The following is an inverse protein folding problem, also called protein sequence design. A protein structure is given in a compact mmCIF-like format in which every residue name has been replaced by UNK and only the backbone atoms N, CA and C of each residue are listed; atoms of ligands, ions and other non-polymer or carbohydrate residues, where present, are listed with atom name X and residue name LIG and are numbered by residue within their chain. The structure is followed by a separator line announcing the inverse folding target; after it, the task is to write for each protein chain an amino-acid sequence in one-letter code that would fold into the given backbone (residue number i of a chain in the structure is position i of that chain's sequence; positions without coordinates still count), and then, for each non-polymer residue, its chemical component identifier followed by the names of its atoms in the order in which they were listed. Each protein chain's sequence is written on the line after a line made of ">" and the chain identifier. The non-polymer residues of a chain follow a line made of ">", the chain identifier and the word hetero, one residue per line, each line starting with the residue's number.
data_IF_864573909202
#
_entry.id   IF_864573909202
#
_cell.length_a   1.000
_cell.length_b   1.000
_cell.length_c   1.000
_cell.angle_alpha   90.00
_cell.angle_beta   90.00
_cell.angle_gamma   90.00
#
_symmetry.space_group_name_H-M   'P 1'
#
loop_
_entity.id
_entity.type
_entity.pdbx_description
1 polymer ?
#
# COMPACT_ATOMS: atom_id res chain seq x y z
N UNK A 1 9.98 33.50 -10.73
CA UNK A 1 9.90 33.93 -9.53
C UNK A 1 8.57 33.50 -8.89
N UNK A 2 8.85 32.72 -7.97
CA UNK A 2 7.85 32.58 -7.09
C UNK A 2 7.54 33.76 -6.20
N UNK A 3 6.23 34.45 -6.29
CA UNK A 3 5.68 35.55 -5.35
C UNK A 3 5.44 34.87 -4.08
N UNK A 4 6.83 35.53 -3.10
CA UNK A 4 6.62 35.14 -1.74
C UNK A 4 5.26 36.57 -1.17
N UNK A 5 4.05 35.65 -1.37
CA UNK A 5 2.88 36.12 -1.20
C UNK A 5 2.56 35.91 0.61
N UNK A 6 3.14 34.87 1.22
CA UNK A 6 3.06 35.41 2.29
C UNK A 6 4.05 35.20 3.34
N UNK A 7 4.93 36.55 3.69
CA UNK A 7 5.73 36.17 4.27
C UNK A 7 5.33 36.72 6.17
N UNK A 8 4.21 35.95 6.60
CA UNK A 8 3.55 35.91 7.81
C UNK A 8 2.72 34.75 8.19
N UNK A 9 2.15 34.74 8.77
CA UNK A 9 1.51 33.49 9.08
C UNK A 9 0.46 33.69 9.26
N UNK A 10 -0.57 32.67 8.25
CA UNK A 10 -2.04 32.92 7.93
C UNK A 10 -2.83 31.96 8.72
N UNK A 11 -3.79 32.11 9.30
CA UNK A 11 -4.32 31.18 9.61
C UNK A 11 -6.04 30.96 8.61
N UNK A 12 -6.36 29.94 7.65
CA UNK A 12 -7.42 29.86 7.14
C UNK A 12 -8.45 28.62 7.74
N UNK A 13 -9.48 29.15 7.96
CA UNK A 13 -11.10 28.63 8.16
C UNK A 13 -11.67 28.25 7.25
N UNK A 14 -11.90 26.44 7.04
CA UNK A 14 -12.67 26.51 5.30
C UNK A 14 -13.85 25.74 5.93
N UNK A 15 -15.36 26.15 5.84
CA UNK A 15 -16.55 25.28 5.82
C UNK A 15 -17.25 25.00 4.49
N UNK A 16 -17.44 24.18 4.07
CA UNK A 16 -17.70 23.75 3.05
C UNK A 16 -18.83 22.64 3.01
N UNK A 17 -20.13 23.16 2.23
CA UNK A 17 -21.22 21.82 2.43
C UNK A 17 -21.04 20.74 1.81
N UNK A 18 -20.16 20.56 0.19
CA UNK A 18 -20.19 19.58 -0.38
C UNK A 18 -18.52 19.79 -1.32
N UNK A 19 -17.70 19.02 -1.36
CA UNK A 19 -16.81 18.54 -1.78
C UNK A 19 -16.61 17.74 -2.95
N UNK A 20 -16.70 17.99 -3.76
CA UNK A 20 -16.66 16.62 -5.43
C UNK A 20 -15.31 15.91 -5.39
N UNK A 21 -14.45 14.94 -4.82
CA UNK A 21 -13.20 14.62 -5.14
C UNK A 21 -13.02 14.28 -6.45
N UNK A 22 -13.92 13.67 -7.09
CA UNK A 22 -14.19 13.45 -8.52
C UNK A 22 -16.23 13.18 -8.70
N UNK A 23 -16.17 12.91 -10.20
CA UNK A 23 -17.64 12.89 -11.07
C UNK A 23 -18.60 12.05 -9.93
N UNK A 24 -18.30 11.34 -9.09
CA UNK A 24 -18.98 10.18 -8.83
C UNK A 24 -19.24 10.43 -6.96
N UNK A 25 -17.95 10.86 -6.41
CA UNK A 25 -17.50 10.80 -5.04
C UNK A 25 -17.66 12.41 -4.39
N UNK A 26 -18.57 12.75 -3.36
CA UNK A 26 -18.63 14.00 -2.58
C UNK A 26 -18.48 13.56 -1.53
N UNK A 27 -17.71 14.33 -0.80
CA UNK A 27 -17.91 14.69 0.64
C UNK A 27 -18.44 15.45 1.35
N UNK A 28 -19.15 15.53 2.51
CA UNK A 28 -19.99 17.03 3.25
C UNK A 28 -19.36 17.03 4.26
N UNK A 29 -19.92 18.50 4.54
CA UNK A 29 -19.77 19.51 5.91
C UNK A 29 -18.04 19.31 5.89
N UNK A 30 -17.43 18.80 5.18
CA UNK A 30 -16.03 19.68 5.14
C UNK A 30 -15.48 20.77 6.13
N UNK A 31 -14.82 20.46 6.78
CA UNK A 31 -14.36 21.49 7.74
C UNK A 31 -12.46 21.31 8.14
N UNK A 32 -12.05 22.57 7.54
CA UNK A 32 -11.11 22.64 7.23
C UNK A 32 -10.13 23.76 8.17
N UNK A 33 -8.66 23.66 9.63
CA UNK A 33 -8.22 24.92 9.49
C UNK A 33 -6.61 24.29 9.32
N UNK A 34 -6.36 25.62 8.48
CA UNK A 34 -4.47 25.28 7.84
C UNK A 34 -4.00 27.04 8.73
N UNK A 35 -3.14 26.45 9.35
CA UNK A 35 -1.84 27.30 9.36
C UNK A 35 -0.27 27.05 8.51
N UNK A 36 -0.54 28.57 7.64
CA UNK A 36 0.51 28.87 6.48
C UNK A 36 1.88 29.77 7.32
N UNK A 37 2.64 29.40 6.85
CA UNK A 37 3.42 29.90 7.85
C UNK A 37 5.24 29.52 6.57
N UNK A 38 5.82 30.87 6.18
CA UNK A 38 6.73 30.61 5.03
C UNK A 38 6.03 30.08 3.64
N UNK A 39 4.95 30.24 3.02
CA UNK A 39 4.59 29.16 2.04
C UNK A 39 3.91 27.84 2.15
N UNK A 40 4.22 27.38 3.63
CA UNK A 40 4.10 25.96 3.59
C UNK A 40 3.08 25.73 4.97
N UNK A 41 2.30 24.53 5.12
CA UNK A 41 1.37 24.22 5.83
C UNK A 41 1.51 23.60 6.86
N UNK A 42 2.35 24.37 8.24
CA UNK A 42 2.46 24.33 9.25
C UNK A 42 1.80 23.44 9.82
N UNK A 43 0.65 24.01 10.46
CA UNK A 43 -0.86 23.00 10.47
C UNK A 43 -1.64 22.64 9.48
N UNK A 44 -2.28 21.58 9.64
CA UNK A 44 -3.68 21.31 9.12
C UNK A 44 -4.80 20.41 9.87
N UNK A 45 -5.96 20.94 9.71
CA UNK A 45 -6.93 20.09 10.45
C UNK A 45 -8.15 19.66 9.70
N UNK A 46 -8.52 18.50 9.07
CA UNK A 46 -9.51 18.61 7.78
C UNK A 46 -10.87 17.64 8.13
N UNK A 47 -11.90 17.45 8.41
CA UNK A 47 -12.72 16.81 8.76
C UNK A 47 -13.91 16.60 7.67
N UNK A 48 -14.20 15.21 7.14
CA UNK A 48 -15.40 15.63 6.19
C UNK A 48 -16.14 14.21 6.28
N UNK A 49 -17.38 13.83 5.92
CA UNK A 49 -18.02 12.61 5.56
C UNK A 49 -18.39 12.46 4.49
N UNK A 50 -18.47 11.23 3.95
CA UNK A 50 -19.48 10.80 2.58
C UNK A 50 -20.61 10.65 3.09
N UNK A 51 -21.40 10.35 1.53
CA UNK A 51 -22.83 10.42 1.75
C UNK A 51 -23.57 9.11 2.71
N UNK A 52 -22.42 8.12 2.92
CA UNK A 52 -23.07 7.08 3.62
C UNK A 52 -22.42 7.27 5.40
N UNK A 53 -21.92 8.73 6.09
CA UNK A 53 -21.97 8.52 6.75
C UNK A 53 -20.90 8.39 7.08
N UNK A 54 -19.61 7.94 6.45
CA UNK A 54 -18.07 7.54 6.71
C UNK A 54 -17.18 8.78 6.30
N UNK A 55 -15.92 8.19 7.22
CA UNK A 55 -15.51 9.98 7.46
C UNK A 55 -13.95 9.96 6.83
N UNK A 56 -13.71 10.71 6.43
CA UNK A 56 -12.30 11.01 5.66
C UNK A 56 -11.93 12.57 7.06
N UNK A 57 -10.67 12.01 7.02
CA UNK A 57 -9.50 13.05 7.87
C UNK A 57 -8.68 13.23 7.41
N UNK A 58 -8.06 14.22 7.43
CA UNK A 58 -6.89 14.62 7.32
C UNK A 58 -6.15 15.52 8.40
N UNK A 59 -4.52 15.44 8.71
CA UNK A 59 -4.10 16.20 9.96
C UNK A 59 -2.63 16.50 9.41
N UNK A 60 -2.02 17.67 9.64
CA UNK A 60 -0.87 18.03 9.25
C UNK A 60 -0.35 18.66 11.23
N UNK A 61 0.84 18.04 11.27
CA UNK A 61 1.50 18.97 12.63
C UNK A 61 3.10 18.95 12.86
N UNK A 62 3.49 20.38 12.85
CA UNK A 62 4.57 20.29 12.96
C UNK A 62 5.40 20.34 13.89
N UNK A 63 6.48 20.16 14.25
CA UNK A 63 6.86 20.23 16.02
C UNK A 63 8.43 20.07 15.77
N UNK A 64 8.99 21.05 16.16
CA UNK A 64 11.13 20.66 15.91
C UNK A 64 11.25 20.28 14.37
N UNK A 65 10.58 20.99 13.64
CA UNK A 65 10.77 20.13 12.19
C UNK A 65 10.83 19.13 11.78
N UNK A 66 10.29 18.60 12.62
CA UNK A 66 9.44 17.13 12.26
C UNK A 66 7.93 17.54 12.08
N UNK A 67 7.88 17.10 10.72
CA UNK A 67 5.82 17.36 10.03
C UNK A 67 5.79 15.85 9.98
N UNK A 68 4.32 15.91 11.07
CA UNK A 68 3.38 14.45 10.74
C UNK A 68 2.32 14.89 10.06
N UNK A 69 1.94 13.90 8.61
CA UNK A 69 1.16 13.72 7.83
C UNK A 69 -0.02 12.71 8.37
N UNK A 70 -1.31 12.71 8.67
CA UNK A 70 -2.08 11.74 8.83
C UNK A 70 -3.16 11.59 7.71
N UNK A 71 -3.63 10.32 7.73
CA UNK A 71 -4.61 10.88 6.05
C UNK A 71 -5.55 9.59 6.33
N UNK A 72 -7.03 9.62 6.88
CA UNK A 72 -7.96 8.40 7.38
C UNK A 72 -9.30 8.91 6.35
N UNK A 73 -9.39 7.74 5.51
CA UNK A 73 -10.51 7.18 4.93
C UNK A 73 -11.13 6.16 4.99
N UNK A 74 -12.62 6.57 5.30
CA UNK A 74 -13.13 4.87 5.24
C UNK A 74 -13.78 4.79 4.02
N UNK A 75 -13.41 5.24 2.97
CA UNK A 75 -13.27 4.86 1.74
C UNK A 75 -11.98 4.99 0.77
N UNK A 76 -11.30 4.24 0.61
CA UNK A 76 -10.01 4.12 -0.18
C UNK A 76 -10.07 4.30 -1.40
N UNK A 77 -11.27 4.19 -2.65
CA UNK A 77 -10.93 4.05 -3.99
C UNK A 77 -11.27 5.89 -4.28
N UNK A 78 -11.90 6.40 -4.25
CA UNK A 78 -12.02 8.24 -4.56
C UNK A 78 -9.86 8.72 -4.35
N UNK A 79 -9.52 8.29 -3.06
CA UNK A 79 -7.84 8.88 -2.73
C UNK A 79 -6.88 7.87 -3.80
N UNK A 80 -7.00 6.47 -3.60
CA UNK A 80 -5.96 6.03 -4.26
C UNK A 80 -6.24 6.26 -6.14
N UNK A 81 -7.55 6.32 -6.47
CA UNK A 81 -7.59 6.48 -7.59
C UNK A 81 -6.98 8.36 -8.31
N UNK A 82 -7.29 8.98 -7.30
CA UNK A 82 -7.14 10.45 -7.35
C UNK A 82 -5.54 10.74 -7.58
N UNK A 83 -4.69 10.24 -6.41
CA UNK A 83 -3.16 9.88 -6.54
C UNK A 83 -2.69 8.80 -7.20
N UNK A 84 -3.21 8.35 -7.94
CA UNK A 84 -2.95 6.87 -8.43
C UNK A 84 -2.07 6.38 -7.42
N UNK A 85 -2.46 6.23 -6.75
CA UNK A 85 -0.78 5.47 -5.78
C UNK A 85 -0.82 3.71 -6.29
N UNK A 86 -2.08 3.01 -6.75
CA UNK A 86 -1.94 2.03 -7.10
C UNK A 86 -2.65 1.82 -8.14
N UNK A 87 -1.94 1.47 -9.30
CA UNK A 87 -2.73 1.04 -10.66
C UNK A 87 -3.87 -0.38 -11.05
N UNK A 88 -4.92 0.02 -11.03
CA UNK A 88 -5.79 -0.90 -11.58
C UNK A 88 -7.05 -1.01 -10.55
N UNK A 89 -6.54 -0.05 -9.49
CA UNK A 89 -7.33 -0.33 -8.43
C UNK A 89 -8.58 -0.13 -8.37
N UNK A 90 -9.59 -0.94 -7.97
CA UNK A 90 -10.97 -1.18 -7.72
C UNK A 90 -11.43 -1.45 -6.67
N UNK A 91 -12.74 -0.75 -6.04
CA UNK A 91 -13.35 -1.19 -5.00
C UNK A 91 -14.94 -1.17 -5.14
N UNK A 92 -14.91 -2.00 -4.48
CA UNK A 92 -16.57 -2.41 -3.41
C UNK A 92 -16.86 -1.71 -2.54
N UNK A 93 -16.56 -0.07 -2.22
CA UNK A 93 -16.61 0.70 -1.67
C UNK A 93 -16.79 -0.06 0.06
N UNK A 94 -15.73 -1.11 0.14
CA UNK A 94 -16.10 -1.56 1.47
C UNK A 94 -14.70 -1.27 2.13
N UNK A 95 -13.52 -0.78 1.55
CA UNK A 95 -12.52 -1.05 2.32
C UNK A 95 -11.96 0.42 2.29
N UNK A 96 -11.05 0.96 3.39
CA UNK A 96 -10.51 2.23 4.20
C UNK A 96 -9.10 2.35 3.81
N UNK A 97 -8.66 3.49 3.87
CA UNK A 97 -7.25 4.14 3.50
C UNK A 97 -6.81 4.55 4.95
N UNK A 98 -5.49 4.04 5.79
CA UNK A 98 -4.85 4.94 6.42
C UNK A 98 -3.73 5.27 6.18
N UNK A 99 -3.04 6.42 6.17
CA UNK A 99 -1.86 6.48 5.75
C UNK A 99 -1.35 7.44 6.76
N UNK A 100 -0.04 7.55 6.86
CA UNK A 100 0.92 8.10 8.16
C UNK A 100 2.30 8.62 7.65
N UNK A 101 2.47 9.71 7.81
CA UNK A 101 3.98 9.98 7.75
C UNK A 101 4.99 11.24 8.37
N UNK A 102 5.95 10.47 8.95
CA UNK A 102 6.54 11.29 9.25
C UNK A 102 8.44 12.09 8.73
N UNK A 103 8.28 13.70 8.68
CA UNK A 103 9.54 13.92 7.61
C UNK A 103 9.57 14.75 8.87
N UNK A 104 11.56 14.68 8.55
CA UNK A 104 12.25 15.52 8.69
C UNK A 104 13.82 15.36 8.04
N UNK A 105 14.27 16.28 8.10
CA UNK A 105 15.49 16.64 7.34
C UNK A 105 15.63 16.09 6.04
N UNK A 106 14.52 16.33 5.00
CA UNK A 106 14.24 16.01 3.65
C UNK A 106 14.23 14.20 3.96
N UNK A 107 13.89 13.67 4.89
CA UNK A 107 13.47 12.00 5.05
C UNK A 107 12.01 12.03 5.26
N UNK A 108 11.41 11.56 4.47
CA UNK A 108 10.27 10.73 5.11
C UNK A 108 10.03 9.55 5.33
N UNK A 109 9.94 9.19 6.22
CA UNK A 109 9.14 7.66 6.70
C UNK A 109 7.43 7.46 7.08
N UNK A 110 6.87 6.44 5.98
CA UNK A 110 5.61 6.58 5.90
C UNK A 110 5.02 5.26 6.05
N UNK A 111 3.68 5.00 6.20
CA UNK A 111 3.07 3.56 6.74
C UNK A 111 1.34 4.49 5.61
N UNK A 112 0.95 3.27 4.60
CA UNK A 112 0.02 3.23 3.74
C UNK A 112 -0.89 1.76 4.40
N UNK A 113 -1.62 1.76 4.72
CA UNK A 113 -2.22 0.66 4.73
C UNK A 113 -3.91 0.76 4.28
N UNK A 114 -4.34 -0.66 3.61
CA UNK A 114 -5.60 -0.37 2.53
C UNK A 114 -6.04 -1.35 2.76
N UNK A 115 -7.42 -1.72 3.32
CA UNK A 115 -8.39 -2.77 3.59
C UNK A 115 -9.26 -2.89 2.58
N UNK A 116 -9.58 -4.52 2.36
CA UNK A 116 -10.51 -5.24 1.33
C UNK A 116 -10.53 -4.29 -0.23
N UNK A 117 -10.03 -4.54 -0.86
CA UNK A 117 -9.93 -3.93 -1.99
C UNK A 117 -9.45 -5.02 -3.21
N UNK A 118 -9.52 -4.64 -4.27
CA UNK A 118 -9.59 -5.55 -5.72
C UNK A 118 -8.47 -4.50 -6.86
N UNK A 119 -7.86 -5.27 -7.55
CA UNK A 119 -6.75 -4.60 -8.04
C UNK A 119 -6.80 -5.55 -9.83
N UNK A 120 -6.54 -5.28 -10.57
CA UNK A 120 -6.26 -5.66 -12.31
C UNK A 120 -5.88 -4.92 -12.56
N UNK A 121 -5.80 -5.84 -14.14
CA UNK A 121 -4.65 -4.72 -15.06
C UNK A 121 -3.80 -4.82 -14.46
N UNK A 122 -2.46 -5.14 -13.68
CA UNK A 122 -1.58 -5.09 -13.31
C UNK A 122 -0.48 -5.71 -14.17
N UNK A 123 0.59 -5.11 -15.50
CA UNK A 123 0.75 -6.43 -16.12
C UNK A 123 2.15 -6.73 -15.82
N UNK A 124 3.25 -6.26 -14.34
CA UNK A 124 4.18 -7.04 -13.85
C UNK A 124 3.63 -7.82 -12.96
N UNK A 125 2.62 -7.77 -12.15
CA UNK A 125 1.92 -9.22 -11.31
C UNK A 125 1.37 -10.43 -12.49
N UNK A 126 0.38 -10.00 -13.40
CA UNK A 126 0.28 -10.97 -14.21
C UNK A 126 1.48 -11.99 -14.89
N UNK A 127 2.56 -11.26 -15.10
CA UNK A 127 3.99 -11.15 -16.13
C UNK A 127 4.75 -12.57 -14.96
N UNK A 128 4.31 -12.22 -13.64
CA UNK A 128 4.98 -12.65 -12.34
C UNK A 128 4.23 -14.32 -12.15
N UNK A 129 3.16 -14.31 -12.00
CA UNK A 129 1.91 -14.94 -12.07
C UNK A 129 2.20 -16.07 -13.29
N UNK A 130 2.42 -16.34 -14.62
CA UNK A 130 2.51 -16.68 -15.91
C UNK A 130 3.94 -17.31 -15.82
N UNK A 131 4.85 -16.94 -15.07
CA UNK A 131 6.22 -17.54 -14.89
C UNK A 131 6.07 -18.37 -13.99
N UNK A 132 5.51 -18.17 -13.01
CA UNK A 132 5.41 -19.24 -12.13
C UNK A 132 4.54 -20.16 -12.12
N UNK A 133 3.86 -20.28 -13.68
CA UNK A 133 3.32 -21.34 -14.33
C UNK A 133 1.46 -21.49 -12.89
N UNK A 134 1.36 -20.05 -12.69
CA UNK A 134 0.01 -19.77 -11.79
C UNK A 134 -0.67 -19.31 -13.10
N UNK A 135 -1.23 -19.31 -13.87
CA UNK A 135 -1.92 -19.15 -15.17
C UNK A 135 -3.32 -18.66 -14.77
N UNK A 136 -4.03 -19.35 -14.05
CA UNK A 136 -5.50 -19.47 -14.10
C UNK A 136 -5.67 -18.22 -12.74
N UNK A 137 -4.58 -17.56 -11.82
CA UNK A 137 -4.19 -16.45 -11.37
C UNK A 137 -3.88 -15.27 -12.09
N UNK A 138 -2.93 -15.88 -13.03
CA UNK A 138 -2.58 -14.33 -14.06
C UNK A 138 -4.10 -13.85 -14.72
N UNK A 139 -4.82 -15.01 -15.64
CA UNK A 139 -5.98 -14.73 -15.67
C UNK A 139 -6.70 -13.84 -15.16
N UNK A 140 -7.23 -14.33 -13.87
CA UNK A 140 -7.86 -13.25 -12.72
C UNK A 140 -7.53 -11.93 -13.22
N UNK A 141 -6.01 -11.44 -12.38
CA UNK A 141 -5.64 -10.46 -12.59
C UNK A 141 -5.44 -9.39 -13.93
N UNK A 142 -5.67 -10.15 -14.93
CA UNK A 142 -5.87 -9.35 -16.38
C UNK A 142 -7.20 -9.43 -16.75
N UNK A 143 -8.40 -10.10 -16.20
CA UNK A 143 -9.73 -10.00 -16.42
C UNK A 143 -10.65 -9.51 -15.24
N UNK A 144 -11.22 -10.56 -14.19
CA UNK A 144 -12.33 -10.29 -13.38
C UNK A 144 -11.72 -9.48 -12.23
N UNK A 145 -10.01 -9.44 -11.66
CA UNK A 145 -9.00 -8.55 -10.87
C UNK A 145 -9.11 -10.00 -9.62
N UNK A 146 -7.99 -9.13 -9.23
CA UNK A 146 -7.65 -10.02 -7.57
C UNK A 146 -8.00 -9.42 -6.28
N UNK A 147 -8.83 -9.97 -5.49
CA UNK A 147 -9.15 -9.05 -4.42
C UNK A 147 -7.61 -9.13 -3.20
N UNK A 148 -7.61 -8.46 -2.90
CA UNK A 148 -6.78 -8.60 -1.35
C UNK A 148 -7.52 -7.69 -0.25
N UNK A 149 -7.83 -8.65 0.55
CA UNK A 149 -8.37 -8.08 2.22
C UNK A 149 -7.71 -7.37 3.00
N UNK A 150 -5.88 -7.36 3.20
CA UNK A 150 -5.15 -6.46 3.79
C UNK A 150 -3.74 -6.10 2.32
N UNK A 151 -3.29 -4.37 3.04
CA UNK A 151 -2.74 -4.05 2.55
C UNK A 151 -1.48 -3.37 3.45
N UNK A 152 -0.57 -3.58 3.52
CA UNK A 152 0.29 -2.58 4.36
C UNK A 152 1.64 -2.27 3.57
N UNK A 153 1.88 -1.10 3.25
CA UNK A 153 3.38 -0.48 3.05
C UNK A 153 3.86 0.05 3.59
N UNK A 154 5.21 -0.22 3.93
CA UNK A 154 6.23 0.99 5.06
C UNK A 154 7.18 1.30 3.97
N UNK A 155 7.15 2.48 3.57
CA UNK A 155 8.33 3.16 2.65
C UNK A 155 9.19 4.38 3.26
N UNK A 156 10.19 4.81 2.48
CA UNK A 156 10.93 5.66 3.19
C UNK A 156 11.29 6.86 1.89
N UNK A 157 11.08 8.16 2.06
CA UNK A 157 11.10 8.97 0.73
C UNK A 157 12.44 9.94 1.02
N UNK A 158 13.42 9.96 -0.09
CA UNK A 158 14.66 10.66 -0.07
C UNK A 158 14.61 11.27 -1.21
N UNK A 159 14.18 12.63 -1.32
CA UNK A 159 14.59 13.32 -2.72
C UNK A 159 13.72 12.66 -3.31
N UNK A 160 14.29 12.00 -4.74
CA UNK A 160 13.60 11.39 -6.14
C UNK A 160 14.02 9.84 -5.50
N UNK A 161 14.21 9.29 -4.39
CA UNK A 161 14.57 7.80 -3.84
C UNK A 161 13.22 7.61 -2.91
N UNK A 162 12.64 6.26 -3.31
CA UNK A 162 11.79 5.89 -2.60
C UNK A 162 12.08 4.79 -2.15
N UNK A 163 12.29 4.21 -0.79
CA UNK A 163 12.73 2.49 -0.53
C UNK A 163 11.65 2.00 -0.14
N UNK A 164 11.10 0.85 -0.91
CA UNK A 164 10.39 0.25 -0.17
C UNK A 164 10.80 -0.70 1.33
N UNK A 165 10.55 -0.86 2.40
CA UNK A 165 11.15 -1.34 3.51
C UNK A 165 10.42 -2.54 3.26
N UNK A 166 8.93 -2.80 3.16
CA UNK A 166 8.38 -3.46 3.16
C UNK A 166 7.06 -2.90 2.39
N UNK A 167 6.39 -3.97 1.97
CA UNK A 167 5.00 -4.15 1.10
C UNK A 167 4.44 -5.21 1.31
N UNK A 168 3.06 -5.74 2.09
CA UNK A 168 2.58 -6.94 2.67
C UNK A 168 0.93 -6.98 2.31
N UNK A 169 0.86 -7.96 0.86
CA UNK A 169 -0.61 -7.82 1.23
C UNK A 169 -0.98 -9.08 1.04
N UNK A 170 -2.05 -9.27 1.17
CA UNK A 170 -3.05 -10.67 1.69
C UNK A 170 -4.03 -10.88 0.53
N UNK A 171 -4.14 -11.51 0.39
CA UNK A 171 -5.68 -11.72 -0.41
C UNK A 171 -5.97 -13.52 -0.57
N UNK A 172 -7.73 -13.60 -1.03
CA UNK A 172 -8.27 -15.27 -1.07
C UNK A 172 -7.50 -16.02 -2.11
N UNK A 173 -6.80 -15.29 -3.11
CA UNK A 173 -6.42 -15.55 -4.14
C UNK A 173 -4.52 -16.27 -3.64
N UNK A 174 -3.75 -15.16 -3.30
CA UNK A 174 -2.54 -15.05 -2.94
C UNK A 174 -2.20 -14.46 -2.21
N UNK A 175 -0.54 -13.91 -1.41
CA UNK A 175 -0.11 -13.41 -0.91
C UNK A 175 1.19 -13.12 -0.95
N UNK A 176 1.56 -11.43 -0.78
CA UNK A 176 2.82 -10.99 -1.59
C UNK A 176 3.79 -10.15 -0.51
N UNK A 177 4.83 -10.36 -0.46
CA UNK A 177 5.68 -9.71 0.17
C UNK A 177 6.83 -8.76 -1.00
N UNK A 178 7.07 -7.81 -0.44
CA UNK A 178 8.06 -6.95 -1.79
C UNK A 178 8.77 -6.12 -0.86
N UNK A 179 9.73 -6.16 -1.06
CA UNK A 179 10.99 -4.99 -0.75
C UNK A 179 12.08 -4.28 -2.32
N UNK A 180 12.45 -3.20 -1.67
CA UNK A 180 13.24 -2.62 -2.84
C UNK A 180 13.01 -1.13 -2.89
N UNK A 181 13.95 -0.83 -4.58
CA UNK A 181 13.61 0.47 -4.34
C UNK A 181 13.16 1.19 -5.71
N UNK A 182 12.75 2.51 -5.80
CA UNK A 182 11.99 2.92 -6.74
C UNK A 182 12.46 4.65 -6.98
N UNK A 183 13.64 4.62 -8.05
CA UNK A 183 13.90 6.16 -8.47
C UNK A 183 13.30 6.51 -9.56
N UNK A 184 13.15 8.21 -8.93
CA UNK A 184 12.36 8.42 -9.71
C UNK A 184 12.72 8.85 -11.32
N UNK A 185 11.40 8.19 -12.54
CA UNK A 185 11.75 8.19 -14.04
C UNK A 185 12.97 7.65 -14.42
N UNK A 186 13.95 6.84 -13.33
CA UNK A 186 15.10 5.91 -13.61
C UNK A 186 15.23 4.50 -13.21
N UNK A 187 15.02 4.22 -12.05
CA UNK A 187 15.23 2.78 -11.88
C UNK A 187 14.18 2.26 -11.10
N UNK A 188 13.53 0.82 -11.15
CA UNK A 188 12.83 0.27 -10.36
C UNK A 188 13.33 -0.49 -10.10
N UNK A 189 13.62 -1.28 -8.92
CA UNK A 189 14.49 -2.75 -8.66
C UNK A 189 13.76 -3.37 -7.45
N UNK A 190 13.36 -4.26 -7.52
CA UNK A 190 11.83 -4.95 -6.69
C UNK A 190 12.59 -6.51 -6.75
N UNK A 191 12.24 -6.81 -4.83
CA UNK A 191 12.10 -8.68 -4.58
C UNK A 191 10.99 -8.68 -4.17
N UNK A 192 10.71 -9.78 -4.39
CA UNK A 192 9.40 -10.39 -3.16
C UNK A 192 9.54 -11.84 -3.35
N UNK A 193 8.78 -12.24 -2.56
CA UNK A 193 7.73 -13.74 -2.38
C UNK A 193 6.73 -13.64 -2.68
N UNK A 194 5.83 -14.34 -3.57
CA UNK A 194 4.56 -14.58 -4.04
C UNK A 194 3.96 -16.14 -3.46
N UNK A 195 2.86 -16.33 -2.55
CA UNK A 195 2.61 -17.44 -2.02
C UNK A 195 0.72 -17.56 -2.42
N UNK A 196 0.58 -18.48 -3.17
CA UNK A 196 -0.71 -19.10 -3.66
C UNK A 196 -1.52 -19.02 -2.43
N UNK A 197 -2.63 -19.15 -2.29
CA UNK A 197 -3.31 -19.29 -0.94
C UNK A 197 -3.80 -20.56 -0.69
N UNK A 198 -3.70 -21.62 -1.35
CA UNK A 198 -3.86 -23.06 -1.02
C UNK A 198 -2.64 -23.80 -0.45
N UNK A 199 -1.52 -23.00 -0.69
CA UNK A 199 -0.25 -23.25 -0.12
C UNK A 199 -0.28 -23.03 1.62
N UNK A 200 -0.66 -21.34 1.65
CA UNK A 200 -0.87 -21.03 2.98
C UNK A 200 -1.24 -22.15 4.20
N UNK A 201 -2.73 -21.88 3.23
CA UNK A 201 -3.57 -22.90 3.89
C UNK A 201 -3.17 -24.15 4.34
N UNK A 202 -2.65 -24.90 3.02
CA UNK A 202 -1.89 -26.52 3.79
C UNK A 202 -1.28 -26.41 4.26
N UNK A 203 -0.41 -25.37 4.46
CA UNK A 203 1.04 -25.41 5.74
C UNK A 203 0.33 -24.82 6.78
N UNK A 204 -0.27 -23.78 6.96
CA UNK A 204 -1.26 -23.89 8.09
C UNK A 204 -1.55 -25.21 8.76
N UNK A 205 -2.13 -25.81 7.96
CA UNK A 205 -3.17 -27.04 8.53
C UNK A 205 -2.30 -27.78 8.63
N UNK A 206 -0.74 -28.00 8.33
CA UNK A 206 0.02 -29.02 8.65
C UNK A 206 1.02 -28.66 9.74
N UNK A 207 0.59 -27.60 10.70
CA UNK A 207 1.85 -27.23 11.75
C UNK A 207 1.14 -27.75 12.76
N UNK A 208 1.75 -28.75 13.66
CA UNK A 208 1.42 -29.38 14.86
C UNK A 208 2.37 -28.21 15.64
N UNK A 209 1.66 -27.50 16.24
CA UNK A 209 1.98 -26.66 17.38
C UNK A 209 3.62 -26.23 17.08
N UNK A 210 3.58 -24.10 17.23
CA UNK A 210 4.30 -23.50 16.34
C UNK A 210 5.94 -23.65 16.70
N UNK A 211 5.94 -24.47 17.92
CA UNK A 211 7.74 -24.96 17.94
C UNK A 211 8.46 -25.93 17.11
N UNK A 212 7.89 -26.44 16.23
CA UNK A 212 8.42 -27.26 15.46
C UNK A 212 8.92 -26.91 14.23
N UNK A 213 8.48 -25.90 13.60
CA UNK A 213 8.73 -25.04 12.25
C UNK A 213 10.02 -24.28 12.37
N UNK A 214 10.84 -23.90 13.19
CA UNK A 214 11.92 -23.17 13.08
C UNK A 214 12.76 -23.61 13.14
N UNK A 215 12.70 -25.04 13.11
CA UNK A 215 13.99 -26.35 13.34
C UNK A 215 13.67 -27.58 12.11
N UNK A 216 13.25 -27.04 10.90
CA UNK A 216 13.77 -27.44 9.77
C UNK A 216 13.44 -28.92 9.48
N UNK A 217 12.47 -29.17 9.72
CA UNK A 217 11.84 -31.03 9.30
C UNK A 217 10.75 -30.76 8.23
N UNK A 218 11.60 -31.22 7.05
CA UNK A 218 10.58 -31.37 5.79
C UNK A 218 9.19 -31.35 5.78
N UNK A 219 8.82 -30.24 5.45
CA UNK A 219 7.22 -30.19 5.07
C UNK A 219 7.17 -30.58 3.68
N UNK A 220 6.62 -31.75 3.17
CA UNK A 220 6.50 -32.34 2.19
C UNK A 220 6.55 -32.32 1.06
N UNK A 221 7.33 -32.69 -0.27
CA UNK A 221 7.88 -32.44 -1.15
C UNK A 221 7.00 -31.22 -2.29
N UNK A 222 7.37 -30.16 -2.04
CA UNK A 222 6.37 -28.96 -3.34
C UNK A 222 6.99 -28.15 -2.99
N UNK A 223 6.36 -27.19 -4.09
CA UNK A 223 6.59 -25.63 -4.40
C UNK A 223 5.71 -25.24 -3.27
N UNK A 224 6.11 -24.14 -2.34
CA UNK A 224 5.40 -23.53 -1.77
C UNK A 224 5.05 -21.69 -2.00
N UNK A 225 5.57 -21.74 -3.10
CA UNK A 225 5.87 -20.45 -3.54
C UNK A 225 6.49 -20.19 -4.21
N UNK A 226 7.11 -18.62 -5.22
CA UNK A 226 8.02 -18.49 -5.65
C UNK A 226 8.42 -16.70 -5.43
N UNK A 227 9.81 -16.80 -5.70
CA UNK A 227 10.70 -15.38 -5.21
C UNK A 227 11.02 -14.97 -6.29
N UNK A 228 10.75 -13.48 -6.82
CA UNK A 228 10.70 -12.49 -7.90
C UNK A 228 11.70 -11.24 -7.88
N UNK A 229 12.44 -11.18 -9.14
CA UNK A 229 12.62 -9.54 -8.94
C UNK A 229 12.21 -8.98 -10.74
N UNK A 230 11.78 -7.54 -10.13
CA UNK A 230 11.75 -6.61 -11.30
C UNK A 230 12.65 -5.83 -11.07
N UNK A 231 13.22 -5.43 -12.31
CA UNK A 231 14.47 -4.76 -12.51
C UNK A 231 14.45 -3.68 -13.49
N UNK A 232 14.77 -2.78 -13.80
CA UNK A 232 14.83 -2.10 -15.19
C UNK A 232 13.75 -0.63 -15.00
N UNK A 233 14.34 0.40 -15.67
CA UNK A 233 13.50 1.47 -15.99
C UNK A 233 12.30 1.25 -16.70
N UNK A 234 11.12 1.96 -15.75
CA UNK A 234 9.91 1.72 -15.75
C UNK A 234 8.72 1.55 -17.02
N UNK A 235 9.72 1.96 -18.06
CA UNK A 235 9.21 1.49 -19.88
C UNK A 235 9.80 0.05 -19.98
N UNK A 236 11.34 -0.30 -19.37
CA UNK A 236 11.34 -1.75 -19.66
C UNK A 236 12.20 -2.35 -18.40
N UNK A 237 11.04 -3.28 -17.93
CA UNK A 237 11.09 -3.83 -16.98
C UNK A 237 11.36 -5.48 -17.51
N UNK A 238 12.69 -6.12 -16.70
CA UNK A 238 12.64 -7.28 -16.74
C UNK A 238 12.46 -8.50 -15.51
N UNK A 239 11.38 -9.14 -15.64
CA UNK A 239 11.10 -10.37 -14.67
C UNK A 239 11.65 -11.06 -14.59
N UNK A 240 12.26 -11.73 -12.97
CA UNK A 240 12.69 -13.15 -13.42
C UNK A 240 12.04 -13.55 -11.77
N UNK A 241 11.41 -15.19 -11.65
CA UNK A 241 10.90 -15.80 -11.03
C UNK A 241 11.71 -17.16 -10.87
N UNK A 242 11.70 -17.98 -9.43
CA UNK A 242 12.50 -19.01 -9.01
C UNK A 242 11.20 -19.44 -8.06
N UNK A 243 11.09 -20.86 -8.50
CA UNK A 243 10.23 -21.61 -6.99
C UNK A 243 11.15 -21.68 -6.38
N UNK A 244 10.24 -21.72 -4.69
CA UNK A 244 10.88 -21.89 -3.48
C UNK A 244 9.84 -22.79 -2.75
N UNK A 245 10.68 -24.13 -1.80
CA UNK A 245 10.62 -24.77 -1.38
C UNK A 245 10.37 -24.49 0.00
N UNK A 246 11.01 -23.48 0.69
CA UNK A 246 10.65 -22.85 1.89
C UNK A 246 10.23 -21.44 2.23
N UNK A 247 9.49 -20.59 2.81
CA UNK A 247 9.18 -19.85 2.97
C UNK A 247 9.96 -18.83 4.35
N UNK A 248 10.25 -17.47 3.93
CA UNK A 248 10.95 -17.19 4.99
C UNK A 248 10.40 -16.96 6.34
N UNK A 249 10.90 -16.77 7.35
CA UNK A 249 10.90 -16.18 8.78
C UNK A 249 9.96 -15.39 8.89
N UNK A 250 10.16 -13.54 7.80
CA UNK A 250 9.44 -13.01 7.87
C UNK A 250 7.95 -12.87 7.42
N UNK A 251 8.13 -13.79 6.46
CA UNK A 251 6.79 -14.04 5.00
C UNK A 251 5.76 -14.82 6.21
N UNK A 252 6.01 -15.97 7.22
CA UNK A 252 5.39 -16.77 8.05
C UNK A 252 5.28 -15.65 8.72
N UNK A 253 5.54 -15.27 9.74
CA UNK A 253 5.28 -14.29 10.77
C UNK A 253 4.59 -12.91 10.68
N UNK A 254 4.57 -12.55 9.47
CA UNK A 254 3.21 -11.57 8.63
C UNK A 254 2.44 -12.31 8.57
N UNK A 255 1.82 -13.44 7.94
CA UNK A 255 0.72 -13.99 7.72
C UNK A 255 0.39 -14.58 8.40
N UNK A 256 1.13 -15.04 9.76
CA UNK A 256 0.27 -15.64 11.06
C UNK A 256 -0.32 -14.30 11.83
N UNK A 257 0.45 -13.60 11.89
CA UNK A 257 -0.23 -11.89 12.81
C UNK A 257 -1.58 -11.55 11.97
N UNK A 258 -1.50 -11.90 10.54
CA UNK A 258 -2.80 -11.02 10.12
C UNK A 258 -4.02 -12.06 10.49
N UNK A 259 -3.64 -13.37 10.39
CA UNK A 259 -4.73 -14.98 10.56
C UNK A 259 -5.19 -14.86 11.88
N UNK A 260 -4.13 -14.46 12.97
CA UNK A 260 -4.69 -13.90 14.28
C UNK A 260 -5.84 -12.34 14.59
N UNK A 261 -5.69 -12.07 13.94
CA UNK A 261 -6.56 -10.25 13.92
C UNK A 261 -8.04 -10.76 13.25
N UNK A 262 -8.41 -12.08 12.78
CA UNK A 262 -9.67 -12.00 12.10
C UNK A 262 -10.11 -13.52 12.57
#
# INVERSE_FOLDING_TARGET
>A
QQLNIFRESINISLNLSDVYLDSYNVVKNLKGQFQITDNKIYQANVSAKFDDNKNLTFAINTKDDEKITTLFSSRAEPLVKRYKFIKGFEDSNEGYLDFYSSKKDGISNSKLIIDNFKVKEIPALAKILSLASLQGIADLVTGEGIRFTDFEMNFTNKGKLMTINELYAIGPAISILIEGYIEENSLISLRGTLVPATTINRTIASIPLIGDLLVGKKVGEGVFGVSFKVKGPPKKLETTVNPIKTLTPRFITRTLEKIKKN
#
